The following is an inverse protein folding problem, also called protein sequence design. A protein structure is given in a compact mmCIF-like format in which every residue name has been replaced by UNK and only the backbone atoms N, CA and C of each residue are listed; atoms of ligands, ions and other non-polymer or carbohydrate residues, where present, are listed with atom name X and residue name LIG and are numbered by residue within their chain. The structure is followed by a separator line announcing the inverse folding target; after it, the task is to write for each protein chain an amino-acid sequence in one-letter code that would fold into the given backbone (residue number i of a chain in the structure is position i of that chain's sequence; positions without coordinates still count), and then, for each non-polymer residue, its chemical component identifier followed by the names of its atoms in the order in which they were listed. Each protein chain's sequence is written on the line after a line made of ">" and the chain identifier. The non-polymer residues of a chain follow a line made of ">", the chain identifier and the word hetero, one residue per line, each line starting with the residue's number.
data_IF_319087526999
#
_entry.id   IF_319087526999
#
_cell.length_a   1.000
_cell.length_b   1.000
_cell.length_c   1.000
_cell.angle_alpha   90.00
_cell.angle_beta   90.00
_cell.angle_gamma   90.00
#
_symmetry.space_group_name_H-M   'P 1'
#
loop_
_entity.id
_entity.type
_entity.pdbx_description
1 polymer ?
#
# COMPACT_ATOMS: atom_id res chain seq x y z
N UNK A 1 47.24 -53.74 12.86
CA UNK A 1 48.13 -53.75 12.33
C UNK A 1 48.42 -52.45 10.93
N UNK A 2 49.11 -51.63 11.37
CA UNK A 2 49.32 -50.24 10.83
C UNK A 2 50.17 -50.95 9.43
N UNK A 3 49.37 -51.10 8.44
CA UNK A 3 50.03 -51.09 7.34
C UNK A 3 51.29 -49.87 7.24
N UNK A 4 52.01 -49.84 7.14
CA UNK A 4 53.23 -49.12 6.74
C UNK A 4 53.07 -48.83 5.14
N UNK A 5 52.59 -48.08 4.57
CA UNK A 5 52.04 -47.27 2.96
C UNK A 5 53.46 -46.86 3.02
N UNK A 6 54.27 -47.01 2.16
CA UNK A 6 55.91 -46.34 1.82
C UNK A 6 55.19 -45.25 1.09
N UNK A 7 55.36 -43.81 1.23
CA UNK A 7 54.97 -42.90 0.33
C UNK A 7 56.53 -42.70 -0.09
N UNK A 8 56.67 -42.96 -1.33
CA UNK A 8 58.07 -42.54 -2.31
C UNK A 8 57.93 -41.08 -2.69
N UNK A 9 59.20 -40.67 -2.79
CA UNK A 9 59.84 -39.05 -3.01
C UNK A 9 58.97 -38.94 -4.58
N UNK A 10 59.21 -39.41 -5.35
CA UNK A 10 58.73 -39.39 -6.94
C UNK A 10 56.86 -39.37 -7.00
N UNK A 11 56.01 -40.36 -5.87
CA UNK A 11 54.70 -40.67 -5.79
C UNK A 11 54.60 -39.20 -5.57
N UNK A 12 54.99 -38.78 -4.49
CA UNK A 12 54.36 -37.51 -3.64
C UNK A 12 54.97 -36.63 -4.65
N UNK A 13 55.86 -35.96 -5.30
CA UNK A 13 55.98 -34.96 -6.61
C UNK A 13 54.75 -35.45 -7.29
N UNK A 14 54.83 -35.95 -7.93
CA UNK A 14 53.95 -36.38 -9.13
C UNK A 14 52.22 -35.93 -8.19
N UNK A 15 51.83 -36.25 -7.60
CA UNK A 15 50.38 -36.26 -6.89
C UNK A 15 50.54 -35.10 -6.56
N UNK A 16 51.82 -33.89 -5.69
CA UNK A 16 51.43 -32.89 -5.18
C UNK A 16 51.76 -31.35 -6.10
N UNK A 17 52.66 -31.65 -7.16
CA UNK A 17 52.84 -31.17 -8.09
C UNK A 17 52.23 -30.68 -9.15
N UNK A 18 52.83 -31.95 -9.63
CA UNK A 18 52.27 -32.33 -11.56
C UNK A 18 50.49 -32.27 -11.67
N UNK A 19 50.29 -33.00 -10.71
CA UNK A 19 48.42 -33.03 -10.16
C UNK A 19 47.53 -32.05 -9.51
N UNK A 20 48.59 -30.90 -9.04
CA UNK A 20 48.39 -30.05 -7.63
C UNK A 20 47.22 -30.69 -6.36
N UNK A 21 47.24 -31.48 -6.44
CA UNK A 21 46.56 -32.49 -5.11
C UNK A 21 47.07 -32.50 -4.06
N UNK A 22 45.87 -31.64 -3.34
CA UNK A 22 46.24 -31.28 -1.57
C UNK A 22 46.38 -32.37 -0.89
N UNK A 23 47.17 -31.98 0.35
CA UNK A 23 47.89 -33.39 1.17
C UNK A 23 46.45 -34.59 1.55
N UNK A 24 45.45 -33.30 1.94
CA UNK A 24 43.81 -34.53 2.02
C UNK A 24 43.61 -35.36 1.12
N UNK A 25 43.64 -34.83 -0.53
CA UNK A 25 43.41 -35.62 -1.26
C UNK A 25 44.34 -36.88 -1.44
N UNK A 26 46.01 -36.40 -1.48
CA UNK A 26 46.50 -37.73 -1.38
C UNK A 26 46.42 -38.84 -0.08
N UNK A 27 46.22 -38.04 0.94
CA UNK A 27 45.98 -39.07 2.32
C UNK A 27 44.60 -39.81 1.70
N UNK A 28 43.33 -39.65 1.14
CA UNK A 28 42.35 -40.38 0.55
C UNK A 28 43.06 -40.86 -0.19
N UNK A 29 43.48 -40.73 -1.39
CA UNK A 29 43.77 -42.08 -2.49
C UNK A 29 44.59 -43.11 -2.06
N UNK A 30 45.81 -42.71 -1.03
CA UNK A 30 46.80 -43.47 -0.67
C UNK A 30 46.25 -44.77 1.16
N UNK A 31 45.25 -43.70 1.05
CA UNK A 31 44.69 -44.39 2.20
C UNK A 31 45.23 -44.12 4.03
N UNK A 32 46.16 -42.88 4.01
CA UNK A 32 46.86 -43.14 5.08
C UNK A 32 46.34 -41.34 5.36
N UNK A 33 47.14 -41.29 6.68
CA UNK A 33 46.45 -39.86 7.57
C UNK A 33 46.76 -38.78 6.88
N UNK A 34 46.61 -37.35 6.86
CA UNK A 34 47.18 -36.29 6.04
C UNK A 34 48.36 -35.73 7.28
N UNK A 35 48.39 -36.29 7.95
CA UNK A 35 49.88 -36.10 8.94
C UNK A 35 50.90 -36.50 8.33
N UNK A 36 50.73 -37.90 7.73
CA UNK A 36 52.02 -38.90 7.23
C UNK A 36 52.56 -37.98 5.72
N UNK A 37 51.49 -37.50 5.38
CA UNK A 37 51.61 -36.99 3.76
C UNK A 37 52.61 -35.94 4.24
N UNK A 38 51.84 -34.62 5.36
CA UNK A 38 52.28 -33.40 5.72
C UNK A 38 54.10 -33.80 6.55
N UNK A 39 54.21 -35.55 7.03
CA UNK A 39 55.36 -35.34 7.46
C UNK A 39 56.56 -35.68 6.17
N UNK A 40 56.07 -36.48 5.59
CA UNK A 40 56.68 -36.86 4.23
C UNK A 40 57.10 -35.90 3.31
N UNK A 41 56.43 -34.46 3.01
CA UNK A 41 56.14 -33.55 2.30
C UNK A 41 57.74 -32.91 2.92
N UNK A 42 57.67 -32.81 4.37
CA UNK A 42 59.34 -32.37 4.69
C UNK A 42 60.57 -33.22 4.90
N UNK A 43 60.37 -34.37 5.09
CA UNK A 43 61.08 -35.27 4.91
C UNK A 43 61.73 -35.36 3.59
N UNK A 44 60.99 -34.92 2.20
CA UNK A 44 61.69 -35.00 1.11
C UNK A 44 62.23 -33.58 0.32
N UNK A 45 61.83 -32.32 1.48
CA UNK A 45 61.76 -30.48 1.39
C UNK A 45 61.29 -30.61 -0.01
N UNK A 46 59.65 -31.07 -0.15
CA UNK A 46 59.27 -30.37 -1.56
C UNK A 46 58.27 -29.54 -0.66
N UNK A 47 58.24 -27.80 -1.32
CA UNK A 47 57.72 -26.80 -1.04
C UNK A 47 56.41 -26.86 -1.07
N UNK A 48 55.80 -26.81 0.13
CA UNK A 48 54.54 -26.69 0.79
C UNK A 48 53.76 -25.54 -0.31
N UNK A 49 53.01 -26.18 -1.53
CA UNK A 49 51.62 -25.19 -2.36
C UNK A 49 51.16 -24.19 -1.10
N UNK A 50 51.54 -23.11 -1.22
CA UNK A 50 50.70 -22.13 -0.78
C UNK A 50 49.72 -21.63 -1.98
N UNK A 51 48.45 -22.02 -1.88
CA UNK A 51 47.16 -21.36 -2.42
C UNK A 51 47.64 -20.07 -2.38
N UNK A 52 47.16 -19.77 -3.86
CA UNK A 52 47.18 -18.17 -3.88
C UNK A 52 46.00 -17.20 -3.62
N UNK A 53 46.78 -15.88 -2.21
CA UNK A 53 45.95 -15.60 -1.79
C UNK A 53 44.37 -14.73 -2.05
N UNK A 54 43.63 -14.75 -1.92
CA UNK A 54 42.62 -14.38 -2.95
C UNK A 54 42.65 -13.15 -2.27
N UNK A 55 42.92 -11.43 -3.11
CA UNK A 55 42.80 -10.27 -2.60
C UNK A 55 41.65 -9.69 -2.13
N UNK A 56 41.92 -8.63 -1.68
CA UNK A 56 40.84 -7.56 -1.12
C UNK A 56 39.87 -7.54 -2.42
N UNK A 57 40.70 -7.02 -3.79
CA UNK A 57 39.49 -6.43 -4.73
C UNK A 57 38.69 -7.58 -5.15
N UNK A 58 39.32 -8.77 -5.08
CA UNK A 58 38.53 -10.01 -6.03
C UNK A 58 37.29 -10.69 -4.89
N UNK A 59 37.68 -10.13 -3.43
CA UNK A 59 36.81 -10.68 -2.32
C UNK A 59 35.63 -9.62 -2.64
N UNK A 60 35.85 -8.40 -2.80
CA UNK A 60 34.76 -7.10 -2.92
C UNK A 60 34.30 -7.77 -4.08
N UNK A 61 34.77 -8.12 -5.13
CA UNK A 61 34.19 -8.18 -6.93
C UNK A 61 32.83 -9.56 -6.58
N UNK A 62 33.85 -10.99 -6.09
CA UNK A 62 33.23 -11.95 -5.95
C UNK A 62 31.67 -12.07 -4.59
N UNK A 63 32.03 -11.38 -3.41
CA UNK A 63 31.16 -11.26 -2.30
C UNK A 63 30.21 -9.89 -2.32
N UNK A 64 31.02 -8.71 -2.97
CA UNK A 64 29.82 -7.48 -2.73
C UNK A 64 29.05 -7.60 -4.21
N UNK A 65 29.99 -7.19 -4.99
CA UNK A 65 29.29 -7.09 -6.76
C UNK A 65 28.49 -8.33 -7.26
N UNK A 66 29.11 -9.43 -7.05
CA UNK A 66 28.82 -10.96 -7.66
C UNK A 66 27.94 -11.78 -6.68
N UNK A 67 27.85 -10.72 -5.49
CA UNK A 67 26.46 -11.39 -4.36
C UNK A 67 26.73 -12.81 -3.78
N UNK A 68 27.98 -13.43 -4.27
CA UNK A 68 28.37 -14.96 -3.80
C UNK A 68 28.26 -15.00 -2.51
N UNK A 69 27.28 -16.34 -2.04
CA UNK A 69 28.06 -16.57 -0.39
C UNK A 69 30.02 -16.76 -0.22
N UNK A 70 29.66 -17.12 0.97
CA UNK A 70 31.29 -17.69 1.71
C UNK A 70 31.42 -19.14 1.32
N UNK A 71 30.19 -20.14 0.97
CA UNK A 71 30.07 -21.17 0.78
C UNK A 71 30.62 -21.46 -1.08
N UNK A 72 29.91 -20.22 -1.68
CA UNK A 72 30.20 -20.58 -3.03
C UNK A 72 31.29 -19.89 -3.28
N UNK A 73 31.86 -18.81 -3.33
CA UNK A 73 33.20 -18.18 -2.92
C UNK A 73 34.70 -19.20 -2.51
N UNK A 74 33.90 -20.37 -1.25
CA UNK A 74 34.89 -21.33 -0.92
C UNK A 74 35.21 -22.84 -2.27
N UNK A 75 34.09 -22.77 -2.87
CA UNK A 75 33.97 -23.85 -3.72
C UNK A 75 34.81 -23.07 -5.31
N UNK A 76 34.47 -21.91 -5.37
CA UNK A 76 35.21 -21.50 -6.54
C UNK A 76 36.73 -20.85 -6.49
N UNK A 77 36.73 -20.46 -5.27
CA UNK A 77 38.51 -20.24 -4.90
C UNK A 77 39.29 -21.34 -4.32
N UNK A 78 38.39 -22.64 -4.05
CA UNK A 78 39.34 -24.04 -3.70
C UNK A 78 39.30 -23.72 -2.20
N UNK A 79 38.85 -22.30 -1.28
CA UNK A 79 39.15 -22.31 0.12
C UNK A 79 37.60 -23.06 0.77
N UNK A 80 38.34 -22.53 2.39
CA UNK A 80 37.17 -23.26 3.42
C UNK A 80 36.34 -21.90 3.34
N UNK A 81 35.28 -21.88 3.42
CA UNK A 81 34.09 -21.18 3.97
C UNK A 81 34.54 -19.82 5.08
N UNK A 82 35.20 -20.49 6.18
CA UNK A 82 35.78 -20.16 7.22
C UNK A 82 37.12 -19.31 6.82
N UNK A 83 37.78 -19.85 6.15
CA UNK A 83 38.74 -19.02 5.39
C UNK A 83 38.62 -17.68 4.55
N UNK A 84 37.10 -17.85 3.57
CA UNK A 84 36.82 -16.48 3.10
C UNK A 84 36.47 -15.61 4.19
N UNK A 85 35.61 -15.98 5.26
CA UNK A 85 34.96 -15.09 6.89
C UNK A 85 35.99 -14.52 7.35
N UNK A 86 37.65 -15.23 8.15
CA UNK A 86 38.34 -14.58 8.07
C UNK A 86 39.11 -13.78 7.05
N UNK A 87 39.11 -14.00 5.66
CA UNK A 87 39.51 -13.02 5.13
C UNK A 87 38.49 -11.55 4.87
N UNK A 88 37.71 -11.76 4.70
CA UNK A 88 36.48 -10.30 4.92
C UNK A 88 37.15 -9.75 6.33
N UNK A 89 37.05 -10.36 7.35
CA UNK A 89 37.05 -10.05 8.47
C UNK A 89 38.73 -9.07 8.48
N UNK A 90 40.08 -9.42 8.12
CA UNK A 90 41.02 -9.22 7.57
C UNK A 90 40.86 -7.65 6.88
N UNK A 91 40.19 -7.95 6.04
CA UNK A 91 40.21 -6.86 5.04
C UNK A 91 39.15 -6.05 5.37
N UNK A 92 38.42 -6.06 6.64
CA UNK A 92 37.14 -4.89 7.25
C UNK A 92 36.11 -4.99 6.29
N UNK A 93 35.70 -5.94 5.49
CA UNK A 93 34.76 -6.26 4.51
C UNK A 93 33.82 -6.96 5.10
N UNK A 94 32.35 -5.90 5.10
CA UNK A 94 31.22 -6.45 6.29
C UNK A 94 30.67 -7.68 6.10
N UNK A 95 30.81 -8.46 6.86
CA UNK A 95 29.82 -10.17 6.76
C UNK A 95 28.97 -10.23 6.65
N UNK A 96 28.11 -10.94 6.04
CA UNK A 96 26.38 -10.88 6.56
C UNK A 96 26.07 -12.09 7.33
N UNK A 97 25.42 -11.92 8.26
CA UNK A 97 25.53 -12.52 10.01
C UNK A 97 25.04 -14.23 9.47
N UNK A 98 24.96 -14.62 10.54
CA UNK A 98 24.86 -16.29 10.42
C UNK A 98 23.27 -16.82 11.04
N UNK A 99 22.13 -15.66 11.24
CA UNK A 99 20.98 -16.37 11.45
C UNK A 99 20.02 -17.26 10.60
N UNK A 100 19.89 -18.35 10.68
CA UNK A 100 19.17 -19.16 9.80
C UNK A 100 17.87 -18.50 9.59
N UNK A 101 17.42 -18.41 8.44
CA UNK A 101 16.53 -17.87 7.70
C UNK A 101 17.29 -16.50 7.10
N UNK A 102 16.91 -15.99 5.31
CA UNK A 102 17.39 -14.76 4.91
C UNK A 102 16.40 -13.57 5.63
N UNK A 103 17.29 -12.84 6.93
CA UNK A 103 16.72 -11.58 7.19
C UNK A 103 17.54 -11.33 8.67
N UNK A 104 18.24 -10.04 7.81
CA UNK A 104 18.79 -9.17 9.00
C UNK A 104 20.28 -8.48 9.34
N UNK A 105 20.25 -8.02 7.99
CA UNK A 105 21.76 -7.07 8.20
C UNK A 105 21.59 -5.92 9.18
N UNK A 106 22.04 -6.44 10.35
CA UNK A 106 22.29 -5.74 11.86
C UNK A 106 23.50 -4.67 11.14
N UNK A 107 22.99 -3.31 10.93
CA UNK A 107 23.98 -2.10 10.90
C UNK A 107 25.27 -2.23 11.37
N UNK A 108 26.43 -2.37 10.70
CA UNK A 108 27.49 -1.93 12.13
C UNK A 108 27.75 -0.80 12.63
N UNK A 109 27.82 -1.57 14.16
CA UNK A 109 27.60 -0.64 15.26
C UNK A 109 28.57 0.76 15.25
N UNK A 110 30.00 0.44 14.61
CA UNK A 110 30.95 1.54 14.11
C UNK A 110 29.99 2.81 13.15
N UNK A 111 28.86 2.55 12.78
CA UNK A 111 28.37 3.81 11.84
C UNK A 111 27.60 4.34 13.17
N UNK A 112 26.69 3.88 14.25
CA UNK A 112 26.18 4.17 14.46
C UNK A 112 26.75 5.25 16.12
N UNK A 113 28.12 5.08 16.28
CA UNK A 113 29.36 5.28 17.69
C UNK A 113 29.41 6.80 16.88
N UNK A 114 29.63 7.35 15.81
CA UNK A 114 29.57 8.63 14.98
C UNK A 114 28.78 9.59 15.26
N UNK A 115 27.26 9.09 15.75
CA UNK A 115 25.92 9.96 15.83
C UNK A 115 25.89 10.73 16.82
N UNK A 116 27.19 10.46 18.34
CA UNK A 116 27.00 11.73 19.45
C UNK A 116 27.63 12.84 18.99
N UNK A 117 28.60 13.27 18.36
CA UNK A 117 29.05 14.42 18.13
C UNK A 117 28.19 15.04 17.28
N UNK A 118 28.18 16.47 18.41
CA UNK A 118 27.28 17.51 17.76
C UNK A 118 27.52 18.59 16.36
N UNK A 119 29.15 18.22 16.43
CA UNK A 119 29.74 18.90 15.28
C UNK A 119 29.45 18.39 13.69
N UNK A 120 28.50 17.24 13.25
CA UNK A 120 28.25 16.75 12.00
C UNK A 120 26.90 17.41 11.97
N UNK A 121 26.23 18.87 12.05
CA UNK A 121 25.12 19.31 10.95
C UNK A 121 25.61 19.06 9.45
N UNK A 122 25.69 18.13 8.52
CA UNK A 122 25.41 17.80 7.15
C UNK A 122 25.33 17.00 6.19
N UNK A 123 26.69 15.85 6.94
CA UNK A 123 26.75 15.07 5.82
C UNK A 123 26.87 13.58 6.41
N UNK A 124 25.70 13.01 6.24
CA UNK A 124 25.17 11.46 6.37
C UNK A 124 25.16 11.07 4.71
N UNK A 125 26.58 10.37 4.99
CA UNK A 125 26.66 9.57 3.09
C UNK A 125 26.02 8.42 3.12
N UNK A 126 24.89 7.83 2.61
CA UNK A 126 24.42 6.31 2.31
C UNK A 126 25.12 5.87 1.35
N UNK A 127 25.96 4.84 1.60
CA UNK A 127 26.29 4.37 0.24
C UNK A 127 25.10 4.00 -0.92
N UNK A 128 25.55 4.42 -2.20
CA UNK A 128 24.63 3.95 -3.13
C UNK A 128 24.15 2.36 -2.93
N UNK A 129 24.65 1.33 -2.80
CA UNK A 129 24.59 0.21 -2.68
C UNK A 129 23.55 -0.43 -1.82
N UNK A 130 23.89 0.45 -0.35
CA UNK A 130 23.14 0.15 0.99
C UNK A 130 21.51 0.63 0.24
N UNK A 131 21.19 1.75 -0.14
CA UNK A 131 20.21 2.49 -0.63
C UNK A 131 19.25 1.86 -1.89
N UNK A 132 20.32 1.38 -2.78
CA UNK A 132 19.83 0.36 -3.70
C UNK A 132 18.55 -1.02 -3.22
N UNK A 133 19.23 -1.68 -2.46
CA UNK A 133 19.24 -2.89 -1.96
C UNK A 133 17.60 -2.62 -0.66
N UNK A 134 18.13 -1.55 -0.39
CA UNK A 134 17.19 -0.95 0.66
C UNK A 134 15.62 -0.71 0.12
N UNK A 135 15.93 -0.03 -1.70
CA UNK A 135 15.19 0.45 -2.03
C UNK A 135 14.28 -0.32 -3.04
N UNK A 136 15.23 -1.20 -3.86
CA UNK A 136 14.56 -2.20 -5.20
C UNK A 136 14.78 -3.41 -4.70
N UNK A 137 15.73 -3.77 -4.10
CA UNK A 137 15.33 -5.37 -3.38
C UNK A 137 14.37 -5.68 -2.21
N UNK A 138 14.17 -4.91 -1.37
CA UNK A 138 13.58 -5.41 0.16
C UNK A 138 12.53 -4.18 -0.28
N UNK A 139 12.48 -4.02 -1.16
CA UNK A 139 11.12 -2.78 -1.25
C UNK A 139 11.01 -1.96 -0.16
N UNK A 140 11.66 -1.45 1.09
CA UNK A 140 11.91 -0.97 1.79
C UNK A 140 11.03 0.48 1.33
N UNK A 141 10.04 1.10 2.13
CA UNK A 141 9.39 2.52 1.68
C UNK A 141 10.83 3.70 1.91
N UNK A 142 10.49 4.84 1.73
CA UNK A 142 11.49 5.53 2.15
C UNK A 142 11.14 6.51 3.24
N UNK A 143 9.75 6.10 3.93
CA UNK A 143 10.20 6.09 5.42
C UNK A 143 10.74 5.37 6.49
N UNK A 144 10.07 4.22 6.13
CA UNK A 144 10.87 3.10 6.81
C UNK A 144 12.26 2.92 6.81
N UNK A 145 13.26 3.33 5.27
CA UNK A 145 14.76 3.70 5.28
C UNK A 145 15.26 4.93 6.03
N UNK A 146 13.99 5.80 6.14
CA UNK A 146 14.52 7.17 6.80
C UNK A 146 14.64 7.15 8.05
N UNK A 147 13.28 6.11 9.24
CA UNK A 147 13.35 5.69 10.74
C UNK A 147 14.54 4.47 10.92
N UNK A 148 14.59 3.94 9.57
CA UNK A 148 16.45 2.94 10.19
C UNK A 148 17.04 3.66 10.15
N UNK A 149 17.58 5.15 9.51
CA UNK A 149 18.70 5.46 9.97
C UNK A 149 18.49 6.97 10.83
N UNK A 150 17.37 7.27 10.86
CA UNK A 150 17.17 8.09 12.56
C UNK A 150 17.14 9.40 11.24
N UNK A 151 16.96 9.39 10.05
CA UNK A 151 17.07 10.71 9.15
C UNK A 151 15.74 10.83 8.87
N UNK A 152 15.41 12.42 8.06
CA UNK A 152 14.02 12.64 7.70
C UNK A 152 14.16 12.13 5.90
N UNK A 153 12.73 11.93 6.18
CA UNK A 153 12.38 11.29 4.68
C UNK A 153 12.81 11.70 3.62
N UNK A 154 13.22 13.34 3.70
CA UNK A 154 13.56 14.32 2.76
C UNK A 154 15.60 13.93 2.12
N UNK A 155 15.81 13.32 3.35
CA UNK A 155 17.41 13.27 3.23
C UNK A 155 17.24 11.78 2.41
N UNK A 156 16.66 10.94 2.89
CA UNK A 156 16.44 9.47 1.98
C UNK A 156 16.04 9.67 -0.11
N UNK A 157 15.38 10.68 0.09
CA UNK A 157 14.69 11.40 -1.45
C UNK A 157 16.50 11.67 -2.17
N UNK A 158 16.55 12.93 -1.07
CA UNK A 158 17.67 13.37 -2.01
C UNK A 158 18.90 12.09 -2.21
N UNK A 159 19.06 11.57 -1.34
CA UNK A 159 19.90 10.94 -1.36
C UNK A 159 19.64 9.58 -3.02
N UNK A 160 18.51 8.89 -2.45
CA UNK A 160 17.75 8.42 -3.90
C UNK A 160 18.31 8.91 -5.40
N UNK A 161 17.99 11.00 -5.22
CA UNK A 161 18.21 11.01 -6.41
C UNK A 161 19.48 11.30 -7.24
N UNK A 162 20.45 11.85 -5.86
CA UNK A 162 22.59 11.70 -6.16
C UNK A 162 22.39 10.61 -7.05
N UNK A 163 22.18 9.29 -6.22
CA UNK A 163 22.60 8.42 -6.40
C UNK A 163 21.96 7.49 -7.61
N UNK A 164 21.04 8.36 -8.14
CA UNK A 164 20.34 8.21 -9.82
C UNK A 164 19.49 6.85 -9.69
N UNK A 165 19.51 6.37 -8.53
CA UNK A 165 17.97 5.72 -8.25
C UNK A 165 16.95 5.40 -8.44
N UNK A 166 16.19 5.13 -9.10
CA UNK A 166 14.94 5.65 -9.73
C UNK A 166 13.76 5.32 -8.84
N UNK A 167 13.52 6.54 -8.90
CA UNK A 167 12.01 6.81 -7.14
C UNK A 167 10.95 6.47 -8.09
N UNK A 168 9.99 5.10 -7.59
CA UNK A 168 9.05 4.12 -7.88
C UNK A 168 8.23 5.90 -7.84
N UNK A 169 7.89 6.67 -8.62
CA UNK A 169 6.56 7.30 -8.45
C UNK A 169 5.32 7.07 -7.94
N UNK A 170 4.82 8.30 -7.12
CA UNK A 170 4.22 7.68 -5.84
C UNK A 170 2.48 7.37 -6.45
N UNK A 171 2.02 7.80 -7.24
CA UNK A 171 1.69 6.77 -7.97
C UNK A 171 1.25 5.73 -8.80
N UNK A 172 2.25 5.02 -8.81
CA UNK A 172 2.78 3.38 -9.12
C UNK A 172 2.70 2.67 -7.79
N UNK A 173 2.67 2.67 -6.99
CA UNK A 173 2.60 2.02 -5.60
C UNK A 173 1.70 1.67 -4.76
N UNK A 174 0.19 1.80 -4.97
CA UNK A 174 -1.36 1.53 -4.78
C UNK A 174 -2.07 1.53 -5.63
N UNK A 175 -1.87 0.66 -6.57
CA UNK A 175 -3.44 -0.26 -7.48
C UNK A 175 -3.56 -1.13 -6.85
N UNK A 176 -4.23 -1.36 -5.66
CA UNK A 176 -4.98 -2.34 -5.35
C UNK A 176 -5.91 -3.03 -5.67
N UNK A 177 -6.57 -3.76 -7.06
CA UNK A 177 -7.96 -3.84 -7.59
C UNK A 177 -9.28 -4.78 -6.47
N UNK A 178 -8.95 -3.49 -5.48
CA UNK A 178 -10.23 -3.97 -4.88
C UNK A 178 -11.84 -3.91 -5.58
N UNK A 179 -12.92 -4.74 -6.16
CA UNK A 179 -13.85 -4.83 -6.47
C UNK A 179 -14.69 -3.70 -5.88
N UNK A 180 -14.64 -2.62 -6.74
CA UNK A 180 -15.76 -1.43 -6.02
C UNK A 180 -16.71 -1.54 -6.00
N UNK A 181 -17.36 -2.76 -6.84
CA UNK A 181 -19.05 -2.98 -6.45
C UNK A 181 -19.00 -4.16 -5.06
N UNK A 182 -18.49 -4.91 -4.60
CA UNK A 182 -18.06 -5.70 -3.55
C UNK A 182 -18.15 -5.00 -2.54
N UNK A 183 -17.64 -3.88 -2.50
CA UNK A 183 -16.76 -3.02 -1.08
C UNK A 183 -18.59 -1.93 -0.91
N UNK A 184 -19.28 -1.61 -2.09
CA UNK A 184 -20.65 -1.08 -1.96
C UNK A 184 -21.31 -2.13 -1.09
N UNK A 185 -21.54 -3.00 -2.32
CA UNK A 185 -22.48 -4.07 -1.48
C UNK A 185 -22.69 -4.65 -0.41
N UNK A 186 -21.40 -5.29 0.57
CA UNK A 186 -20.69 -5.64 1.70
C UNK A 186 -21.37 -3.83 2.78
N UNK A 187 -21.34 -2.60 2.60
CA UNK A 187 -21.05 -1.40 2.97
C UNK A 187 -22.54 -0.88 3.30
N UNK A 188 -23.27 -1.09 2.35
CA UNK A 188 -24.67 -0.36 1.95
C UNK A 188 -25.35 -1.62 2.40
N UNK A 189 -25.55 -2.97 1.52
CA UNK A 189 -26.72 -3.76 1.57
C UNK A 189 -26.81 -4.68 3.00
N UNK A 190 -25.44 -5.18 3.15
CA UNK A 190 -25.04 -6.48 4.26
C UNK A 190 -24.33 -5.40 5.50
N UNK A 191 -24.66 -4.35 5.38
CA UNK A 191 -24.54 -3.36 6.57
C UNK A 191 -22.98 -3.52 7.33
N UNK A 192 -22.15 -3.66 6.79
CA UNK A 192 -20.81 -4.01 7.19
C UNK A 192 -20.07 -3.28 8.07
N UNK A 193 -19.47 -2.85 9.30
CA UNK A 193 -18.44 -1.88 9.15
C UNK A 193 -17.70 -1.98 8.12
N UNK A 194 -16.66 -0.56 7.74
CA UNK A 194 -15.54 -0.21 7.21
C UNK A 194 -14.17 -1.15 7.37
N UNK A 195 -14.47 -1.47 8.98
CA UNK A 195 -13.42 -1.70 9.66
C UNK A 195 -13.12 -3.34 9.38
N UNK A 196 -14.33 -3.90 9.17
CA UNK A 196 -14.41 -5.66 8.81
C UNK A 196 -14.33 -5.46 7.51
N UNK A 197 -14.58 -4.32 6.32
CA UNK A 197 -14.80 -4.31 5.20
C UNK A 197 -12.75 -4.55 4.77
N UNK A 198 -12.63 -3.60 5.44
CA UNK A 198 -10.89 -3.54 5.22
C UNK A 198 -9.62 -4.49 5.81
N UNK A 199 -10.53 -5.28 7.06
CA UNK A 199 -9.89 -6.90 7.19
C UNK A 199 -9.80 -7.54 6.31
N UNK A 200 -11.24 -8.19 5.53
CA UNK A 200 -11.44 -8.57 4.64
C UNK A 200 -10.91 -8.43 3.23
N UNK A 201 -10.46 -7.19 2.87
CA UNK A 201 -9.98 -6.93 1.90
C UNK A 201 -8.04 -6.61 1.97
N UNK A 202 -7.67 -7.16 2.55
CA UNK A 202 -6.21 -6.55 3.62
C UNK A 202 -5.68 -5.55 3.18
N UNK A 203 -7.00 -4.06 3.55
CA UNK A 203 -6.17 -2.97 2.97
C UNK A 203 -6.23 -1.94 4.35
N UNK A 204 -6.34 -0.82 4.10
CA UNK A 204 -6.62 0.40 5.04
C UNK A 204 -7.60 0.84 5.42
N UNK A 205 -8.34 0.54 6.37
CA UNK A 205 -9.55 1.78 6.84
C UNK A 205 -9.84 2.84 5.77
N UNK A 206 -8.97 3.51 5.76
CA UNK A 206 -8.54 4.82 4.49
C UNK A 206 -8.93 4.65 3.35
N UNK A 207 -8.36 3.17 2.67
CA UNK A 207 -8.54 2.53 1.26
C UNK A 207 -10.02 2.65 1.15
N UNK A 208 -10.64 1.49 1.94
CA UNK A 208 -11.87 1.87 1.83
C UNK A 208 -12.81 3.10 2.17
N UNK A 209 -12.75 3.50 2.82
CA UNK A 209 -13.07 5.08 3.21
C UNK A 209 -13.29 6.35 1.70
N UNK A 210 -12.17 6.02 1.02
CA UNK A 210 -11.89 6.92 -0.17
C UNK A 210 -12.73 6.38 -1.35
N UNK A 211 -12.58 4.79 -1.21
CA UNK A 211 -13.85 3.78 -2.35
C UNK A 211 -15.23 4.22 -1.87
N UNK A 212 -15.55 4.07 -0.98
CA UNK A 212 -17.04 4.43 -0.32
C UNK A 212 -16.94 5.83 -1.07
N UNK A 213 -16.06 6.93 -0.37
CA UNK A 213 -16.20 8.25 -1.13
C UNK A 213 -16.20 8.52 -2.78
N UNK A 214 -15.30 7.89 -3.25
CA UNK A 214 -15.16 8.08 -4.45
C UNK A 214 -16.61 7.41 -5.46
N UNK A 215 -17.32 6.94 -4.60
CA UNK A 215 -18.54 6.26 -4.95
C UNK A 215 -19.66 7.18 -4.27
N UNK A 216 -19.53 8.19 -3.58
CA UNK A 216 -20.33 9.25 -2.67
C UNK A 216 -21.26 8.58 -1.89
N UNK A 217 -20.54 7.15 -1.32
CA UNK A 217 -21.15 6.94 0.05
C UNK A 217 -20.76 7.27 1.51
N UNK A 218 -21.67 8.01 1.76
CA UNK A 218 -21.09 8.51 3.25
C UNK A 218 -21.49 7.58 4.06
N UNK A 219 -20.17 8.08 5.39
CA UNK A 219 -19.40 6.98 6.71
C UNK A 219 -21.06 6.88 7.41
N UNK A 220 -20.75 5.77 7.66
CA UNK A 220 -22.32 5.50 9.22
C UNK A 220 -21.59 6.13 10.40
N UNK A 221 -21.65 6.93 10.68
CA UNK A 221 -21.29 7.82 11.86
C UNK A 221 -21.13 7.22 12.81
N UNK A 222 -20.01 6.64 13.51
CA UNK A 222 -20.00 6.46 15.12
C UNK A 222 -20.59 7.88 15.77
N UNK A 223 -21.33 8.01 16.94
CA UNK A 223 -21.62 8.32 17.19
C UNK A 223 -20.92 9.79 17.57
N UNK A 224 -20.74 11.00 17.95
CA UNK A 224 -20.20 12.34 18.39
C UNK A 224 -18.38 12.46 18.07
N UNK A 225 -19.22 13.75 17.10
CA UNK A 225 -18.36 14.90 17.08
C UNK A 225 -18.75 15.74 15.21
N UNK A 226 -19.16 16.49 15.80
CA UNK A 226 -19.30 17.44 14.88
C UNK A 226 -18.05 18.45 14.72
N UNK A 227 -17.60 18.47 13.77
CA UNK A 227 -16.52 20.09 13.72
C UNK A 227 -16.54 19.84 11.96
N UNK A 228 -16.63 21.32 11.50
CA UNK A 228 -17.20 21.67 10.51
C UNK A 228 -15.61 21.10 8.99
N UNK A 229 -15.71 21.73 8.16
CA UNK A 229 -15.36 21.71 6.69
C UNK A 229 -15.53 20.14 6.19
N UNK A 230 -17.10 19.86 5.95
CA UNK A 230 -17.11 19.07 4.52
C UNK A 230 -16.02 18.58 3.36
N UNK A 231 -14.73 18.60 3.42
CA UNK A 231 -14.44 18.06 2.31
C UNK A 231 -14.75 17.36 1.25
N UNK A 232 -15.22 18.19 0.24
CA UNK A 232 -15.91 16.95 -0.22
C UNK A 232 -17.73 17.03 -1.10
N UNK A 233 -18.40 18.16 -0.50
CA UNK A 233 -19.27 17.99 -0.74
C UNK A 233 -19.57 19.44 -1.55
N UNK A 234 -19.98 18.81 -2.78
CA UNK A 234 -20.77 20.15 -4.00
C UNK A 234 -21.30 20.70 -3.39
N UNK A 235 -21.70 22.18 -4.35
CA UNK A 235 -22.56 23.55 -4.42
C UNK A 235 -23.96 22.83 -4.15
N UNK A 236 -23.91 21.78 -5.40
CA UNK A 236 -25.00 20.87 -5.88
C UNK A 236 -26.00 20.07 -4.61
N UNK A 237 -24.78 19.28 -3.92
CA UNK A 237 -25.47 18.69 -3.06
C UNK A 237 -26.03 19.98 -1.57
N UNK A 238 -25.18 20.67 -1.06
CA UNK A 238 -25.39 21.40 -0.23
C UNK A 238 -26.91 21.87 -0.79
N UNK A 239 -27.19 22.96 -1.77
CA UNK A 239 -28.64 22.69 -2.20
C UNK A 239 -29.47 21.74 -2.23
N UNK A 240 -28.97 20.61 -2.80
CA UNK A 240 -30.25 19.68 -2.74
C UNK A 240 -30.55 19.22 -1.23
N UNK A 241 -29.65 19.26 -0.50
CA UNK A 241 -29.69 18.79 0.95
C UNK A 241 -30.53 20.14 1.68
N UNK A 242 -30.56 20.73 1.74
CA UNK A 242 -31.40 21.83 1.80
C UNK A 242 -32.99 21.45 1.66
N UNK A 243 -33.02 21.76 0.21
CA UNK A 243 -34.43 21.66 0.07
C UNK A 243 -35.11 20.48 0.02
N UNK A 244 -34.78 19.37 -0.56
CA UNK A 244 -34.98 18.03 -0.03
C UNK A 244 -35.15 17.73 1.53
N UNK A 245 -34.63 18.10 2.75
CA UNK A 245 -34.62 18.01 3.98
C UNK A 245 -35.84 19.08 4.21
N UNK A 246 -36.03 20.04 3.37
CA UNK A 246 -37.30 20.97 4.19
C UNK A 246 -38.77 20.60 3.41
N UNK A 247 -38.80 20.32 2.27
CA UNK A 247 -40.21 19.84 1.62
C UNK A 247 -40.47 18.23 1.98
N UNK A 248 -39.41 17.54 2.33
CA UNK A 248 -39.68 16.09 3.43
C UNK A 248 -40.30 16.25 4.52
N UNK A 249 -39.79 17.62 5.53
CA UNK A 249 -40.05 17.84 6.80
C UNK A 249 -41.64 18.12 7.10
N UNK A 250 -41.80 19.59 5.44
CA UNK A 250 -42.80 20.11 5.78
C UNK A 250 -44.14 19.05 5.04
N UNK A 251 -43.54 17.99 4.15
CA UNK A 251 -44.95 16.79 4.38
C UNK A 251 -45.20 16.02 5.23
N UNK A 252 -44.33 15.83 6.38
CA UNK A 252 -44.77 14.91 7.28
C UNK A 252 -44.88 15.33 8.18
N UNK A 253 -46.25 15.04 9.20
CA UNK A 253 -46.73 15.50 10.97
C UNK A 253 -45.44 14.59 11.63
N UNK A 254 -44.45 15.52 12.16
CA UNK A 254 -43.95 14.97 12.98
C UNK A 254 -44.66 15.65 14.45
N UNK A 255 -44.83 14.43 15.57
CA UNK A 255 -45.24 14.10 17.12
C UNK A 255 -43.69 15.32 17.57
N UNK A 256 -43.94 15.51 18.98
CA UNK A 256 -42.98 16.23 19.67
C UNK A 256 -41.91 14.61 20.46
N UNK A 257 -40.71 15.27 20.31
CA UNK A 257 -39.82 13.96 20.80
C UNK A 257 -39.17 13.23 20.31
N UNK A 258 -39.74 13.09 18.50
CA UNK A 258 -38.74 11.88 17.52
C UNK A 258 -37.95 12.71 17.42
N UNK A 259 -36.37 11.96 16.75
CA UNK A 259 -35.01 12.23 16.59
C UNK A 259 -35.23 12.45 15.16
N UNK A 260 -34.41 13.27 14.82
CA UNK A 260 -34.14 14.10 13.90
C UNK A 260 -33.57 12.83 12.50
N UNK A 261 -34.32 12.21 11.83
CA UNK A 261 -33.73 11.72 10.60
C UNK A 261 -33.54 12.45 9.33
N UNK A 262 -31.82 11.31 8.86
CA UNK A 262 -31.61 12.33 7.64
C UNK A 262 -32.81 11.72 6.52
N UNK A 263 -33.01 12.81 5.57
CA UNK A 263 -33.90 12.85 4.66
C UNK A 263 -33.25 11.47 3.20
N UNK A 264 -32.18 11.56 3.10
CA UNK A 264 -31.85 10.31 2.45
C UNK A 264 -32.03 8.73 2.84
N UNK A 265 -32.16 9.43 4.06
CA UNK A 265 -32.46 7.37 4.69
C UNK A 265 -33.93 7.15 4.47
N UNK A 266 -34.95 8.38 4.13
CA UNK A 266 -35.98 8.01 4.10
C UNK A 266 -36.74 7.17 2.85
N UNK A 267 -35.37 7.43 1.52
CA UNK A 267 -35.81 7.54 0.06
C UNK A 267 -35.09 6.37 -0.58
N UNK A 268 -34.97 5.67 -1.60
CA UNK A 268 -35.03 4.54 -1.59
C UNK A 268 -33.41 4.74 -3.07
N UNK A 269 -33.39 5.99 -3.15
CA UNK A 269 -32.53 6.45 -4.26
C UNK A 269 -31.21 7.37 -3.30
N UNK A 270 -29.87 7.40 -4.25
CA UNK A 270 -28.97 8.36 -3.65
C UNK A 270 -28.71 9.51 -4.18
N UNK A 271 -28.21 10.74 -3.56
CA UNK A 271 -27.97 12.12 -4.19
C UNK A 271 -27.21 12.15 -5.56
N UNK A 272 -26.53 11.32 -6.01
CA UNK A 272 -26.45 11.01 -7.33
C UNK A 272 -27.63 10.78 -8.33
N UNK A 273 -27.77 10.04 -8.18
CA UNK A 273 -29.37 9.32 -9.00
C UNK A 273 -30.15 10.66 -9.34
N UNK A 274 -30.45 11.50 -7.47
CA UNK A 274 -31.53 12.76 -8.09
C UNK A 274 -30.74 13.53 -8.50
N UNK A 275 -29.49 13.81 -8.73
CA UNK A 275 -28.83 15.23 -9.47
C UNK A 275 -28.86 14.37 -11.14
N UNK A 276 -28.45 12.89 -11.40
CA UNK A 276 -28.59 12.53 -12.88
C UNK A 276 -30.35 12.85 -13.04
N UNK A 277 -31.37 12.26 -12.45
CA UNK A 277 -32.50 12.67 -12.94
C UNK A 277 -32.67 13.66 -13.33
N UNK A 278 -32.57 14.95 -12.41
CA UNK A 278 -33.04 16.35 -12.17
C UNK A 278 -32.46 17.04 -13.52
N UNK A 279 -31.02 16.62 -14.12
CA UNK A 279 -30.18 16.85 -14.63
C UNK A 279 -31.23 16.36 -16.35
N UNK A 280 -31.65 15.72 -16.19
CA UNK A 280 -32.66 15.41 -17.41
C UNK A 280 -34.09 16.11 -17.47
N UNK A 281 -34.18 16.69 -16.68
CA UNK A 281 -35.59 16.90 -16.57
C UNK A 281 -35.33 18.50 -16.71
N UNK A 282 -34.22 19.35 -17.51
CA UNK A 282 -34.17 20.40 -17.15
C UNK A 282 -35.04 21.20 -18.51
N UNK A 283 -35.95 22.10 -18.16
CA UNK A 283 -36.58 22.58 -19.54
C UNK A 283 -35.29 23.39 -20.48
N UNK A 284 -35.89 23.37 -21.55
CA UNK A 284 -35.39 23.92 -22.74
C UNK A 284 -34.75 25.46 -22.51
N UNK A 285 -34.05 26.04 -22.60
CA UNK A 285 -33.21 27.17 -21.92
C UNK A 285 -32.97 27.61 -21.34
N UNK A 286 -32.67 26.36 -19.86
CA UNK A 286 -32.47 26.95 -19.02
C UNK A 286 -31.04 26.05 -18.81
N UNK A 287 -30.37 26.00 -17.39
CA UNK A 287 -28.95 25.69 -16.77
C UNK A 287 -28.76 25.73 -15.64
N UNK A 288 -28.23 24.01 -15.59
CA UNK A 288 -28.17 23.54 -14.23
C UNK A 288 -26.98 24.77 -13.07
N UNK A 289 -26.09 25.04 -13.92
CA UNK A 289 -25.39 25.75 -12.86
C UNK A 289 -25.48 26.96 -12.87
N UNK A 290 -26.17 27.67 -13.66
CA UNK A 290 -26.94 28.73 -13.16
C UNK A 290 -27.97 29.00 -13.01
N UNK A 291 -29.04 28.50 -13.57
CA UNK A 291 -30.77 28.72 -13.24
C UNK A 291 -30.86 27.62 -12.07
N UNK A 292 -30.76 26.99 -11.84
CA UNK A 292 -30.83 25.52 -10.48
C UNK A 292 -29.66 26.04 -9.46
N UNK A 293 -28.32 26.20 -10.01
CA UNK A 293 -27.53 25.52 -9.03
C UNK A 293 -26.93 27.52 -7.95
N UNK A 294 -26.38 28.44 -8.89
CA UNK A 294 -26.09 29.93 -8.68
C UNK A 294 -27.18 30.92 -8.20
N UNK A 295 -28.39 31.05 -9.06
CA UNK A 295 -29.56 31.96 -8.74
C UNK A 295 -29.97 31.33 -8.13
N UNK A 296 -30.93 31.90 -7.52
CA UNK A 296 -31.75 30.70 -6.20
C UNK A 296 -33.48 31.71 -7.14
N UNK A 297 -34.25 30.33 -6.99
CA UNK A 297 -35.61 30.56 -7.30
C UNK A 297 -35.86 30.72 -8.84
N UNK A 298 -34.85 30.19 -9.92
CA UNK A 298 -35.67 30.39 -11.00
C UNK A 298 -35.87 28.75 -11.30
N UNK A 299 -35.09 28.42 -11.42
CA UNK A 299 -35.52 26.67 -11.28
C UNK A 299 -35.88 26.09 -9.74
N UNK A 300 -37.29 25.21 -9.70
CA UNK A 300 -37.19 24.62 -8.42
C UNK A 300 -37.87 23.35 -8.87
N UNK A 301 -37.65 22.14 -7.67
CA UNK A 301 -37.73 20.79 -8.01
C UNK A 301 -39.84 21.04 -7.19
N UNK A 302 -39.99 20.63 -8.68
CA UNK A 302 -41.37 19.63 -8.62
C UNK A 302 -42.06 18.74 -8.33
N UNK A 303 -43.09 18.83 -7.81
CA UNK A 303 -43.02 17.03 -7.96
C UNK A 303 -44.86 16.78 -9.27
N UNK A 304 -44.42 15.90 -9.99
CA UNK A 304 -45.44 16.00 -11.28
C UNK A 304 -46.90 15.86 -10.95
N UNK A 305 -47.26 14.68 -9.96
CA UNK A 305 -47.75 14.46 -8.91
C UNK A 305 -47.68 15.58 -7.82
N UNK A 306 -48.73 16.09 -7.28
CA UNK A 306 -48.44 16.84 -6.17
C UNK A 306 -48.52 16.18 -4.83
N UNK A 307 -47.75 16.98 -4.12
CA UNK A 307 -47.97 15.74 -2.69
C UNK A 307 -49.71 16.28 -1.73
N UNK A 308 -50.15 17.09 -1.97
CA UNK A 308 -51.54 16.90 -1.86
C UNK A 308 -52.31 16.18 -2.17
N UNK A 309 -51.95 15.25 -3.76
CA UNK A 309 -52.67 14.06 -4.14
C UNK A 309 -52.62 12.67 -3.47
N UNK A 310 -51.26 12.79 -2.07
CA UNK A 310 -50.84 11.22 -1.70
C UNK A 310 -51.38 11.38 -0.48
N UNK A 311 -51.07 10.33 0.14
CA UNK A 311 -52.12 9.90 1.18
C UNK A 311 -51.02 9.72 2.29
N UNK A 312 -50.44 10.24 2.94
CA UNK A 312 -49.05 9.33 3.80
C UNK A 312 -49.33 10.83 5.32
N UNK A 313 -48.83 10.17 6.06
CA UNK A 313 -48.44 10.86 7.44
C UNK A 313 -47.13 10.21 8.01
N UNK A 314 -46.78 9.34 7.49
CA UNK A 314 -45.28 8.89 7.64
C UNK A 314 -44.35 7.97 6.91
N UNK A 315 -43.19 8.16 7.17
CA UNK A 315 -41.91 7.91 5.86
C UNK A 315 -42.39 6.12 5.45
N UNK A 316 -42.55 5.33 6.20
CA UNK A 316 -42.98 3.93 5.87
C UNK A 316 -44.19 3.83 5.52
N UNK A 317 -44.96 4.86 4.42
CA UNK A 317 -46.05 4.40 3.76
C UNK A 317 -45.77 4.65 2.51
N UNK A 318 -46.28 3.71 1.64
CA UNK A 318 -46.40 3.68 0.23
C UNK A 318 -46.19 4.82 -0.86
N UNK A 319 -47.45 5.74 -0.39
CA UNK A 319 -47.79 6.80 -0.69
C UNK A 319 -46.39 7.86 -0.45
N UNK A 320 -45.85 8.01 0.26
CA UNK A 320 -44.35 8.65 0.88
C UNK A 320 -43.43 8.54 -0.36
N UNK A 321 -43.14 7.05 -0.58
CA UNK A 321 -42.31 6.62 -1.75
C UNK A 321 -42.88 7.15 -3.16
N UNK A 322 -44.02 6.87 -2.98
CA UNK A 322 -44.40 7.13 -4.64
C UNK A 322 -44.20 9.06 -4.61
N UNK A 323 -44.37 9.66 -3.57
CA UNK A 323 -44.84 11.22 -3.85
C UNK A 323 -43.20 11.54 -4.24
N UNK A 324 -42.41 10.84 -3.32
CA UNK A 324 -40.82 11.19 -3.46
C UNK A 324 -39.79 10.55 -4.74
N UNK A 325 -39.95 9.67 -4.66
CA UNK A 325 -39.77 8.53 -6.32
C UNK A 325 -39.30 9.65 -7.09
N UNK A 326 -37.85 9.18 -7.94
CA UNK A 326 -37.71 9.89 -9.02
C UNK A 326 -38.23 10.04 -9.97
N UNK A 327 -39.17 9.64 -10.61
CA UNK A 327 -40.63 9.82 -11.72
C UNK A 327 -41.20 10.22 -11.16
N UNK A 328 -41.36 10.81 -10.02
CA UNK A 328 -42.49 12.36 -9.52
C UNK A 328 -41.64 13.60 -9.18
N UNK A 329 -39.88 13.76 -9.50
CA UNK A 329 -39.55 14.21 -9.26
C UNK A 329 -39.18 15.27 -11.15
N UNK A 330 -39.76 16.48 -10.79
CA UNK A 330 -38.89 17.08 -12.19
C UNK A 330 -38.18 18.59 -11.60
N UNK A 331 -37.80 19.52 -12.88
CA UNK A 331 -37.36 20.75 -12.34
C UNK A 331 -38.32 21.45 -13.35
N UNK A 332 -38.83 22.92 -12.39
CA UNK A 332 -39.78 23.16 -13.59
C UNK A 332 -39.32 25.14 -13.24
N UNK A 333 -39.28 25.84 -14.26
CA UNK A 333 -39.11 27.34 -13.95
C UNK A 333 -40.42 27.78 -12.61
N UNK A 334 -39.85 28.81 -11.69
CA UNK A 334 -40.65 29.20 -10.68
C UNK A 334 -42.15 29.46 -10.93
N UNK A 335 -42.20 30.34 -12.18
CA UNK A 335 -43.28 31.04 -12.49
C UNK A 335 -44.50 29.62 -13.00
N UNK A 336 -43.74 28.70 -13.58
CA UNK A 336 -44.60 27.84 -14.31
C UNK A 336 -44.92 26.84 -13.15
N UNK A 337 -44.52 26.54 -12.11
CA UNK A 337 -44.11 25.64 -10.96
C UNK A 337 -45.65 27.04 -10.27
N UNK A 338 -45.58 28.36 -9.89
CA UNK A 338 -47.08 28.72 -9.05
C UNK A 338 -47.96 28.91 -10.45
N UNK A 339 -47.97 28.67 -11.64
CA UNK A 339 -49.06 28.50 -12.44
C UNK A 339 -50.16 27.34 -12.45
N UNK A 340 -49.05 25.96 -11.91
CA UNK A 340 -49.55 24.66 -12.05
C UNK A 340 -50.31 24.50 -10.58
N UNK A 341 -50.07 25.36 -9.70
CA UNK A 341 -50.76 24.99 -8.40
C UNK A 341 -50.92 24.02 -7.79
N UNK A 342 -50.53 22.80 -7.50
CA UNK A 342 -50.80 22.00 -7.06
C UNK A 342 -52.05 20.71 -8.35
N UNK A 343 -51.70 21.49 -9.62
CA UNK A 343 -52.76 20.38 -10.23
C UNK A 343 -52.53 19.75 -10.97
N UNK A 344 -53.26 18.27 -11.21
CA UNK A 344 -52.78 17.42 -11.66
C UNK A 344 -53.33 17.39 -13.45
N UNK A 345 -51.85 17.03 -14.10
CA UNK A 345 -52.71 16.84 -15.29
C UNK A 345 -53.32 15.39 -15.96
N UNK A 346 -52.97 14.38 -14.87
CA UNK A 346 -53.92 13.11 -15.33
C UNK A 346 -54.85 12.76 -13.58
N UNK A 347 -55.83 11.98 -14.21
CA UNK A 347 -56.24 11.28 -13.01
C UNK A 347 -55.06 10.43 -12.32
N UNK A 348 -55.37 10.51 -10.78
CA UNK A 348 -54.32 9.98 -9.76
C UNK A 348 -55.21 9.63 -8.70
N UNK A 349 -54.44 7.89 -8.38
CA UNK A 349 -55.30 7.55 -7.17
C UNK A 349 -54.29 6.95 -6.13
N UNK A 350 -54.15 7.91 -5.10
CA UNK A 350 -53.88 7.44 -3.69
C UNK A 350 -53.90 6.09 -3.58
N UNK A 351 -52.76 5.12 -2.71
CA UNK A 351 -52.59 4.47 -1.88
C UNK A 351 -53.74 4.50 -0.97
N UNK A 352 -54.95 3.27 -0.89
CA UNK A 352 -55.34 3.48 0.56
C UNK A 352 -55.35 2.72 1.72
N UNK A 353 -54.22 2.42 1.62
CA UNK A 353 -53.07 1.74 2.58
C UNK A 353 -52.30 3.02 3.54
N UNK A 354 -52.49 3.29 4.65
CA UNK A 354 -51.58 4.53 5.30
C UNK A 354 -50.24 3.41 6.22
#
# INVERSE_FOLDING_TARGET
>A
MNKKFELSEDSLKVLYIDQEMTSGMIAMKIGCSRRTVSRRLKEFDIPMMRKPEVTQDELIELYTHQRLSCKEIAERTGYRSWTIGRRLKKYKIPTRGHSRQPSRFEIPKEFLKDQLKSTYKGKFEIPKYVLDDLYTERKMTIAQIAARFRCDVTTIRQRLKEHRIAIQPQWKRKYLPLPEDEIIDLYVNRKISVASIAKRFGCSRGTVEKRLIKHNILRRNTAGKNNGNYKGVTKEMKRLNVIMSSGIRSSIKRGKGKRRVKWLSLIPYTHKNLIRHLKKTIPPGYSWKDDFINRKNILQIDHIVPVSAFNFSEPEHEDFQKCWALNNLRLLPRIENARKNARLDKPFQPSLLM
#
